data_IF_635636423932
#
_entry.id   IF_635636423932
#
_cell.length_a   1.000
_cell.length_b   1.000
_cell.length_c   1.000
_cell.angle_alpha   90.00
_cell.angle_beta   90.00
_cell.angle_gamma   90.00
#
_symmetry.space_group_name_H-M   'P 1'
#
loop_
_entity.id
_entity.type
_entity.pdbx_description
1 polymer ?
#
# COMPACT_ATOMS: atom_id res chain seq x y z
N UNK A 1 1.68 46.68 37.00
CA UNK A 1 1.53 45.69 38.02
C UNK A 1 1.65 44.27 37.02
N UNK A 2 2.97 43.51 36.64
CA UNK A 2 3.78 42.32 37.12
C UNK A 2 2.59 40.96 36.81
N UNK A 3 3.04 39.65 36.47
CA UNK A 3 4.80 39.91 35.55
C UNK A 3 4.36 38.75 34.53
N UNK A 4 5.73 38.20 33.70
CA UNK A 4 5.71 37.81 32.51
C UNK A 4 5.46 35.88 32.82
N UNK A 5 5.38 35.13 31.96
CA UNK A 5 5.54 33.89 32.06
C UNK A 5 6.13 33.18 30.58
N UNK A 6 6.70 33.10 30.00
CA UNK A 6 6.63 32.57 28.39
C UNK A 6 7.36 31.55 29.04
N UNK A 7 6.77 30.27 28.73
CA UNK A 7 7.93 28.98 28.57
C UNK A 7 7.03 28.47 27.79
N UNK A 8 7.82 27.87 26.50
CA UNK A 8 8.66 27.53 25.33
C UNK A 8 8.53 25.92 26.23
N UNK A 9 8.16 25.30 25.00
CA UNK A 9 8.26 24.02 24.78
C UNK A 9 9.17 23.02 25.30
N UNK A 10 8.62 21.44 25.75
CA UNK A 10 9.84 20.96 25.76
C UNK A 10 8.71 18.98 25.61
N UNK A 11 9.32 18.75 24.18
CA UNK A 11 8.75 17.74 23.43
C UNK A 11 8.60 16.66 24.65
N UNK A 12 7.78 15.65 24.56
CA UNK A 12 7.30 14.23 24.81
C UNK A 12 8.48 13.55 23.81
N UNK A 13 9.22 12.67 24.51
CA UNK A 13 9.58 11.70 23.17
C UNK A 13 9.78 10.23 24.06
N UNK A 14 8.92 9.53 24.68
CA UNK A 14 8.73 8.29 25.24
C UNK A 14 8.87 7.30 24.56
N UNK A 15 9.68 6.13 24.98
CA UNK A 15 9.80 5.16 23.85
C UNK A 15 9.42 4.75 22.92
N UNK A 16 10.09 4.49 21.45
CA UNK A 16 9.27 3.39 20.84
C UNK A 16 11.06 2.43 19.91
N UNK A 17 11.43 1.63 21.23
CA UNK A 17 11.89 0.53 20.41
C UNK A 17 10.51 -0.67 20.40
N UNK A 18 10.47 -0.54 18.86
CA UNK A 18 9.70 -1.93 18.25
C UNK A 18 10.23 -1.83 16.97
N UNK A 19 11.21 -2.19 16.66
CA UNK A 19 11.45 -3.29 15.33
C UNK A 19 10.50 -4.72 15.17
N UNK A 20 9.56 -3.79 14.44
CA UNK A 20 8.39 -4.98 13.88
C UNK A 20 7.01 -3.82 13.61
N UNK A 21 7.00 -4.42 12.31
CA UNK A 21 5.75 -3.98 11.69
C UNK A 21 4.34 -4.08 12.22
N UNK A 22 4.09 -3.00 13.58
CA UNK A 22 3.16 -2.91 13.72
C UNK A 22 3.10 -1.67 14.74
N UNK A 23 2.54 -0.52 13.87
CA UNK A 23 1.68 0.91 14.54
C UNK A 23 1.74 1.45 13.18
N UNK A 24 -0.04 0.68 12.81
CA UNK A 24 -0.83 1.35 11.87
C UNK A 24 -1.91 1.63 11.96
N UNK A 25 -2.10 2.17 13.01
CA UNK A 25 -3.64 2.46 13.95
C UNK A 25 -3.99 3.87 14.49
N UNK A 26 -4.03 4.95 13.90
CA UNK A 26 -4.53 6.03 14.31
C UNK A 26 -4.22 7.60 13.54
N UNK A 27 -4.66 7.57 12.58
CA UNK A 27 -4.80 8.91 12.37
C UNK A 27 -5.69 9.07 10.73
N UNK A 28 -6.74 8.17 11.07
CA UNK A 28 -7.83 8.66 9.67
C UNK A 28 -8.86 9.76 10.32
N UNK A 29 -8.03 10.62 10.43
CA UNK A 29 -8.79 12.16 9.98
C UNK A 29 -9.48 12.90 8.94
N UNK A 30 -10.94 12.47 8.59
CA UNK A 30 -11.35 13.03 7.10
C UNK A 30 -11.24 14.85 7.45
N UNK A 31 -9.96 15.20 6.09
CA UNK A 31 -10.29 16.51 6.18
C UNK A 31 -9.88 16.98 4.65
N UNK A 32 -9.22 16.28 4.00
CA UNK A 32 -8.18 16.96 2.94
C UNK A 32 -7.93 15.84 1.73
N UNK A 33 -9.12 15.16 0.54
CA UNK A 33 -8.63 14.14 0.03
C UNK A 33 -7.68 13.93 -0.75
N UNK A 34 -6.19 14.08 0.36
CA UNK A 34 -5.22 13.48 -0.05
C UNK A 34 -4.72 12.31 0.52
N UNK A 35 -4.66 11.25 0.14
CA UNK A 35 -4.60 10.21 0.97
C UNK A 35 -2.69 10.15 1.82
N UNK A 36 -2.43 10.55 3.01
CA UNK A 36 -1.01 10.53 3.40
C UNK A 36 -0.44 9.40 2.74
N UNK A 37 0.63 9.26 2.70
CA UNK A 37 1.71 8.22 2.00
C UNK A 37 1.63 6.97 3.02
N UNK A 38 1.66 7.27 3.91
CA UNK A 38 1.23 5.66 4.77
C UNK A 38 0.16 5.34 4.57
N UNK A 39 -1.13 5.96 4.93
CA UNK A 39 -2.46 5.18 4.61
C UNK A 39 -2.44 4.62 3.30
N UNK A 40 -2.49 5.02 2.15
CA UNK A 40 -2.08 4.99 1.13
C UNK A 40 -1.00 3.39 0.67
N UNK A 41 -0.15 3.31 1.31
CA UNK A 41 0.90 2.58 1.89
C UNK A 41 0.92 0.91 2.06
N UNK A 42 -0.11 1.29 3.37
CA UNK A 42 -0.73 0.38 3.93
C UNK A 42 -2.20 -0.31 3.62
N UNK A 43 -2.75 0.66 2.99
CA UNK A 43 -3.58 -0.10 2.05
C UNK A 43 -3.72 -0.79 1.04
N UNK A 44 -1.94 0.02 0.04
CA UNK A 44 -2.09 -1.02 -1.31
C UNK A 44 -0.76 -1.98 -0.95
N UNK A 45 -0.45 -2.44 0.28
CA UNK A 45 0.16 -3.50 0.23
C UNK A 45 -0.78 -4.88 1.25
N UNK A 46 -1.96 -4.11 1.61
CA UNK A 46 -2.68 -5.52 2.08
C UNK A 46 -3.71 -5.62 0.52
N UNK A 47 -3.69 -4.47 -0.78
CA UNK A 47 -3.96 -5.06 -1.92
C UNK A 47 -2.98 -6.04 -2.17
N UNK A 48 -1.68 -5.85 -2.71
CA UNK A 48 -0.99 -6.46 -3.02
C UNK A 48 -0.21 -7.96 -2.48
N UNK A 49 -1.11 -8.76 -1.96
CA UNK A 49 -0.65 -10.39 -1.79
C UNK A 49 -0.72 -10.93 -2.58
N UNK A 50 0.48 -11.50 -3.20
CA UNK A 50 1.31 -12.22 -4.29
C UNK A 50 0.76 -13.76 -3.61
N UNK A 51 -0.09 -14.31 -2.99
CA UNK A 51 -0.19 -15.78 -2.92
C UNK A 51 0.05 -17.18 -3.49
N UNK A 52 1.17 -17.58 -4.20
CA UNK A 52 1.07 -18.31 -5.08
C UNK A 52 -0.19 -19.80 -5.05
N UNK A 53 -0.45 -19.86 -4.07
CA UNK A 53 -1.34 -20.72 -3.53
C UNK A 53 -2.44 -20.39 -3.78
N UNK A 54 -3.12 -19.23 -4.08
CA UNK A 54 -4.49 -18.63 -4.43
C UNK A 54 -5.14 -20.02 -5.32
N UNK A 55 -6.29 -19.62 -5.07
CA UNK A 55 -7.32 -20.50 -6.22
C UNK A 55 -7.51 -19.22 -7.40
N UNK A 56 -7.00 -19.91 -8.94
CA UNK A 56 -7.28 -19.13 -9.70
C UNK A 56 -8.12 -18.48 -9.99
N UNK A 57 -9.65 -18.72 -9.54
CA UNK A 57 -10.81 -18.31 -9.70
C UNK A 57 -10.57 -17.30 -9.03
N UNK A 58 -10.35 -17.48 -7.76
CA UNK A 58 -10.34 -16.29 -6.35
C UNK A 58 -9.79 -15.23 -7.35
N UNK A 59 -8.21 -15.50 -7.58
CA UNK A 59 -7.50 -14.66 -8.24
C UNK A 59 -7.87 -13.28 -9.02
N UNK A 60 -8.46 -13.94 -10.04
CA UNK A 60 -9.09 -13.66 -11.02
C UNK A 60 -10.34 -12.91 -10.69
N UNK A 61 -11.48 -12.91 -9.95
CA UNK A 61 -12.76 -12.43 -9.25
C UNK A 61 -12.40 -11.24 -8.58
N UNK A 62 -11.41 -11.71 -7.79
CA UNK A 62 -10.66 -10.06 -7.45
C UNK A 62 -9.66 -9.34 -7.71
N UNK A 63 -9.17 -9.47 -9.17
CA UNK A 63 -8.34 -8.95 -10.01
C UNK A 63 -8.82 -7.28 -10.51
N UNK A 64 -9.53 -7.48 -10.67
CA UNK A 64 -10.52 -6.15 -11.11
C UNK A 64 -10.25 -5.41 -9.72
N UNK A 65 -11.50 -5.32 -8.98
CA UNK A 65 -11.85 -4.87 -7.75
C UNK A 65 -9.92 -4.38 -7.25
N UNK A 66 -9.18 -5.21 -6.93
CA UNK A 66 -7.62 -4.78 -6.88
C UNK A 66 -6.93 -4.25 -7.34
N UNK A 67 -7.56 -4.02 -9.06
CA UNK A 67 -6.27 -3.24 -9.94
C UNK A 67 -7.52 -1.81 -9.49
N UNK A 68 -8.80 -1.47 -9.61
CA UNK A 68 -9.13 -0.29 -9.07
C UNK A 68 -8.95 0.48 -7.87
N UNK A 69 -8.99 -0.15 -7.08
CA UNK A 69 -8.54 0.38 -5.93
C UNK A 69 -6.76 1.43 -5.58
N UNK A 70 -6.16 0.11 -6.50
CA UNK A 70 -4.51 0.48 -6.71
C UNK A 70 -4.99 1.78 -7.13
N UNK A 71 -5.54 1.69 -8.32
CA UNK A 71 -5.39 2.77 -9.62
C UNK A 71 -6.01 4.20 -8.82
N UNK A 72 -7.30 3.79 -7.84
CA UNK A 72 -7.30 5.32 -7.00
C UNK A 72 -6.75 5.45 -5.78
N UNK A 73 -6.03 4.80 -5.22
CA UNK A 73 -4.58 5.05 -3.94
C UNK A 73 -3.95 5.92 -4.99
N UNK A 74 -2.98 5.34 -6.01
CA UNK A 74 -2.72 6.26 -7.47
C UNK A 74 -2.89 7.70 -7.57
N UNK A 75 -4.02 7.74 -7.89
CA UNK A 75 -4.79 8.80 -7.96
C UNK A 75 -5.13 9.95 -6.47
N UNK A 76 -4.53 9.52 -5.75
CA UNK A 76 -4.79 10.02 -4.40
C UNK A 76 -3.85 10.41 -3.54
N UNK A 77 -2.95 9.81 -3.84
CA UNK A 77 -0.99 10.46 -3.51
C UNK A 77 0.08 11.62 -4.02
N UNK A 78 0.42 11.95 -3.22
CA UNK A 78 1.39 12.96 -3.78
C UNK A 78 2.60 12.77 -4.22
N UNK A 79 3.22 11.82 -3.87
CA UNK A 79 4.70 10.95 -4.16
C UNK A 79 4.38 10.23 -5.29
N UNK A 80 5.30 10.31 -6.13
CA UNK A 80 5.48 10.57 -7.50
C UNK A 80 6.09 8.57 -7.77
N UNK A 81 6.85 8.19 -6.29
CA UNK A 81 7.28 6.88 -6.98
C UNK A 81 6.35 5.68 -5.96
N UNK A 82 5.58 6.35 -4.72
CA UNK A 82 4.43 5.72 -4.54
C UNK A 82 3.34 5.31 -5.80
N UNK A 83 3.03 6.78 -6.10
CA UNK A 83 1.98 6.67 -7.68
C UNK A 83 2.48 5.66 -8.84
N UNK A 84 3.76 5.04 -8.86
CA UNK A 84 4.05 4.69 -9.99
C UNK A 84 4.54 3.37 -9.60
N UNK A 85 4.83 2.73 -8.31
CA UNK A 85 4.33 1.45 -7.64
C UNK A 85 2.99 1.09 -7.68
N UNK A 86 2.66 2.03 -7.04
CA UNK A 86 0.86 1.69 -7.17
C UNK A 86 0.36 1.26 -8.60
N UNK A 87 0.61 1.95 -9.46
CA UNK A 87 0.06 2.03 -11.35
C UNK A 87 0.70 0.71 -11.43
N UNK A 88 2.00 0.34 -11.74
CA UNK A 88 3.04 -1.11 -11.59
C UNK A 88 2.19 -1.97 -11.05
N UNK A 89 1.60 -1.68 -9.82
CA UNK A 89 1.28 -3.20 -9.36
C UNK A 89 -0.46 -3.08 -9.72
N UNK A 90 -1.26 -2.69 -10.27
CA UNK A 90 -2.39 -2.38 -10.59
C UNK A 90 -2.39 -2.86 -12.09
N UNK A 91 -1.43 -2.67 -13.06
CA UNK A 91 -1.15 -3.21 -14.16
C UNK A 91 -0.88 -4.79 -14.01
N UNK A 92 -0.52 -5.34 -13.23
CA UNK A 92 0.04 -6.90 -12.90
C UNK A 92 -1.41 -7.71 -12.75
N UNK A 93 -2.48 -6.89 -12.09
CA UNK A 93 -3.88 -7.35 -11.98
C UNK A 93 -4.77 -7.26 -13.17
N UNK A 94 -4.34 -6.27 -14.24
CA UNK A 94 -4.77 -6.25 -16.01
C UNK A 94 -4.31 -7.31 -16.10
N UNK A 95 -3.12 -8.31 -15.98
CA UNK A 95 -2.39 -9.02 -16.71
C UNK A 95 -3.08 -10.35 -16.02
N UNK A 96 -3.65 -10.34 -15.13
CA UNK A 96 -4.42 -11.55 -14.54
C UNK A 96 -5.86 -11.38 -15.70
N UNK A 97 -6.92 -10.56 -15.03
CA UNK A 97 -7.60 -10.54 -15.97
C UNK A 97 -7.46 -10.58 -17.73
N UNK A 98 -6.27 -10.40 -18.17
CA UNK A 98 -6.18 -11.17 -19.83
C UNK A 98 -5.81 -12.07 -20.06
N UNK A 99 -4.94 -13.06 -19.13
CA UNK A 99 -4.69 -14.06 -18.89
C UNK A 99 -5.20 -15.44 -18.36
N UNK A 100 -5.48 -16.37 -19.29
CA UNK A 100 -5.90 -17.67 -18.93
C UNK A 100 -5.39 -18.45 -17.72
N UNK A 101 -5.96 -17.63 -16.44
CA UNK A 101 -5.35 -18.52 -15.35
C UNK A 101 -6.14 -19.35 -15.17
N UNK A 102 -5.82 -20.23 -15.44
CA UNK A 102 -6.33 -21.89 -15.18
C UNK A 102 -6.38 -22.79 -14.42
N UNK A 103 -4.86 -22.76 -13.96
CA UNK A 103 -4.55 -23.82 -13.10
C UNK A 103 -3.32 -22.49 -12.22
N UNK A 104 -2.65 -23.51 -10.84
CA UNK A 104 -1.91 -23.06 -10.13
C UNK A 104 -0.42 -22.63 -10.24
N UNK A 105 -0.19 -23.44 -11.60
CA UNK A 105 1.26 -22.99 -11.76
C UNK A 105 1.46 -21.87 -12.65
N UNK A 106 0.46 -21.38 -13.71
CA UNK A 106 0.24 -19.62 -14.50
C UNK A 106 -0.25 -18.82 -13.09
N UNK A 107 -0.87 -19.28 -11.80
CA UNK A 107 -0.78 -18.44 -10.26
C UNK A 107 0.83 -18.00 -10.11
N UNK A 108 1.57 -19.56 -9.66
CA UNK A 108 2.44 -19.30 -9.26
C UNK A 108 4.09 -18.40 -9.77
N UNK A 109 3.96 -18.67 -11.50
CA UNK A 109 4.50 -17.73 -12.26
C UNK A 109 3.88 -16.45 -12.33
N UNK A 110 2.60 -15.96 -11.90
CA UNK A 110 2.50 -14.73 -12.19
C UNK A 110 3.00 -14.00 -10.93
N UNK A 111 2.41 -14.76 -9.66
CA UNK A 111 3.41 -13.85 -8.55
C UNK A 111 4.59 -14.03 -8.67
N UNK A 112 5.71 -15.26 -9.27
CA UNK A 112 6.86 -14.72 -9.39
C UNK A 112 7.47 -13.70 -10.35
N UNK A 113 6.79 -13.67 -11.42
CA UNK A 113 6.97 -12.29 -12.47
C UNK A 113 6.97 -11.49 -11.70
N UNK A 114 5.68 -11.02 -10.22
CA UNK A 114 5.21 -9.59 -9.80
C UNK A 114 5.60 -9.13 -8.31
N UNK A 115 6.53 -10.31 -8.03
CA UNK A 115 7.62 -9.96 -6.86
C UNK A 115 8.32 -8.91 -6.71
N UNK A 116 8.95 -8.66 -8.41
CA UNK A 116 9.63 -7.38 -7.70
C UNK A 116 8.78 -5.73 -8.49
N UNK A 117 7.39 -5.93 -8.68
CA UNK A 117 6.59 -4.94 -8.37
C UNK A 117 6.44 -4.64 -6.91
N UNK A 118 5.92 -5.80 -6.56
CA UNK A 118 5.59 -5.66 -4.89
C UNK A 118 6.75 -5.01 -4.10
N UNK A 119 7.96 -5.37 -4.50
CA UNK A 119 9.17 -5.01 -3.64
C UNK A 119 9.31 -3.65 -4.20
N UNK A 120 9.18 -3.04 -5.18
CA UNK A 120 8.99 -1.14 -5.61
C UNK A 120 7.90 -0.82 -4.73
N UNK A 121 6.75 -1.54 -4.88
CA UNK A 121 5.62 -0.90 -3.83
C UNK A 121 6.47 -0.83 -2.19
N UNK A 122 7.07 -1.51 -1.83
CA UNK A 122 7.36 -1.54 -0.32
C UNK A 122 8.48 -0.65 -0.18
N UNK A 123 9.50 -0.43 -1.24
CA UNK A 123 10.29 0.24 -1.39
C UNK A 123 10.33 1.83 -1.39
N UNK A 124 9.25 2.19 -2.47
CA UNK A 124 8.48 3.56 -2.61
C UNK A 124 7.72 3.64 -0.89
N UNK A 125 7.09 2.56 -0.40
CA UNK A 125 6.41 2.70 0.57
C UNK A 125 7.18 3.28 2.43
N UNK A 126 8.63 2.60 2.21
CA UNK A 126 9.54 3.38 3.06
C UNK A 126 10.15 4.61 2.96
#
# INVERSE_FOLDING_TARGET
>A
MTSWGRTAASLAAAALLLSGCDQVGDAVDQGSRTADKVGACAEALGLADLNPLVDPQKLKERAEDKEQRLRALAGNVADQDVKNALLGMADSYVEVQKERIEDAGVVARWAKRNVAKLDALRTACS
#
